data_IF_096160839128
#
_entry.id   IF_096160839128
#
_cell.length_a   1.000
_cell.length_b   1.000
_cell.length_c   1.000
_cell.angle_alpha   90.00
_cell.angle_beta   90.00
_cell.angle_gamma   90.00
#
_symmetry.space_group_name_H-M   'P 1'
#
loop_
_entity.id
_entity.type
_entity.pdbx_description
1 polymer ?
#
# COMPACT_ATOMS: atom_id res chain seq x y z
N UNK A 1 -2.71 4.68 20.54
CA UNK A 1 -3.60 4.21 19.71
C UNK A 1 -3.11 3.71 18.36
N UNK A 2 -3.58 2.56 18.03
CA UNK A 2 -3.33 1.84 16.83
C UNK A 2 -4.08 1.34 16.45
N UNK A 3 -4.34 1.19 15.08
CA UNK A 3 -5.88 1.22 14.51
C UNK A 3 -5.42 0.81 13.06
N UNK A 4 -4.94 -0.63 12.72
CA UNK A 4 -4.90 -0.79 11.32
C UNK A 4 -5.98 -1.27 11.06
N UNK A 5 -5.51 -0.53 9.47
CA UNK A 5 -6.82 -0.73 8.05
C UNK A 5 -6.77 -2.68 7.59
N UNK A 6 -7.89 -3.34 7.95
CA UNK A 6 -7.60 -4.54 7.29
C UNK A 6 -8.16 -4.67 6.01
N UNK A 7 -9.08 -3.63 5.93
CA UNK A 7 -10.30 -3.97 4.36
C UNK A 7 -10.41 -2.13 3.88
N UNK A 8 -10.81 -2.40 2.88
CA UNK A 8 -11.90 -1.13 2.39
C UNK A 8 -12.67 -1.73 1.50
N UNK A 9 -14.24 -1.78 1.88
CA UNK A 9 -15.03 -2.38 1.29
C UNK A 9 -16.11 -1.32 0.52
N UNK A 10 -16.66 -1.78 -0.44
CA UNK A 10 -17.63 -1.13 -1.14
C UNK A 10 -18.04 -1.89 -2.79
N UNK A 11 -18.57 -1.30 -3.04
CA UNK A 11 -19.51 -2.12 -4.83
C UNK A 11 -18.43 -1.64 -6.25
N UNK A 12 -18.89 -0.46 -6.35
CA UNK A 12 -18.44 0.30 -7.26
C UNK A 12 -17.77 1.58 -7.23
N UNK A 13 -17.85 1.97 -5.77
CA UNK A 13 -16.87 2.65 -4.99
C UNK A 13 -16.74 2.90 -3.56
N UNK A 14 -15.75 2.67 -2.76
CA UNK A 14 -15.59 2.93 -1.01
C UNK A 14 -16.97 3.57 -0.94
N UNK A 15 -16.99 2.78 0.77
CA UNK A 15 -18.54 2.63 1.55
C UNK A 15 -17.96 2.85 2.79
N UNK A 16 -16.83 1.82 3.31
CA UNK A 16 -15.92 1.95 4.45
C UNK A 16 -15.08 1.46 4.61
N UNK A 17 -14.04 1.79 5.44
CA UNK A 17 -12.79 1.17 6.32
C UNK A 17 -13.26 0.25 7.31
N UNK A 18 -12.86 -0.95 7.41
CA UNK A 18 -13.00 -1.57 8.35
C UNK A 18 -11.18 -1.90 9.19
N UNK A 19 -11.39 -1.81 10.50
CA UNK A 19 -9.97 -1.64 11.04
C UNK A 19 -9.64 -3.27 11.64
N UNK A 20 -8.72 -3.40 12.08
CA UNK A 20 -8.25 -4.46 13.22
C UNK A 20 -8.75 -5.00 14.08
N UNK A 21 -9.80 -3.78 14.94
CA UNK A 21 -10.85 -3.50 16.17
C UNK A 21 -12.22 -4.43 15.44
N UNK A 22 -12.39 -4.59 14.58
CA UNK A 22 -13.61 -4.68 13.95
C UNK A 22 -14.35 -3.33 13.80
N UNK A 23 -14.08 -2.22 14.14
CA UNK A 23 -14.50 -1.47 13.88
C UNK A 23 -14.96 -0.81 12.55
N UNK A 24 -15.88 -0.29 12.40
CA UNK A 24 -16.00 0.22 10.85
C UNK A 24 -16.42 2.00 10.44
N UNK A 25 -15.42 2.65 9.49
CA UNK A 25 -15.92 3.74 9.33
C UNK A 25 -16.13 4.18 8.54
N UNK A 26 -17.34 4.48 8.12
CA UNK A 26 -18.26 4.99 6.73
C UNK A 26 -17.00 6.04 6.06
N UNK A 27 -17.04 6.20 4.56
CA UNK A 27 -15.93 6.73 4.02
C UNK A 27 -16.45 6.32 2.54
N UNK A 28 -16.53 7.36 1.63
CA UNK A 28 -16.70 7.57 0.16
C UNK A 28 -15.22 8.14 0.04
N UNK A 29 -14.13 8.40 -0.06
CA UNK A 29 -12.88 8.38 -0.47
C UNK A 29 -12.21 8.11 0.68
N UNK A 30 -10.29 7.21 -0.02
CA UNK A 30 -9.70 6.70 0.96
C UNK A 30 -8.03 7.51 0.19
N UNK A 31 -7.32 8.33 1.19
CA UNK A 31 -5.79 8.15 0.56
C UNK A 31 -4.78 7.25 1.09
N UNK A 32 -4.27 7.10 0.82
CA UNK A 32 -2.99 5.79 1.04
C UNK A 32 -1.71 6.51 1.11
N UNK A 33 -1.28 7.01 2.46
CA UNK A 33 0.22 7.81 2.50
C UNK A 33 0.92 6.88 3.59
N UNK A 34 1.27 5.69 2.73
CA UNK A 34 1.98 4.54 3.49
C UNK A 34 3.38 4.05 2.75
N UNK A 35 3.94 5.46 2.57
CA UNK A 35 5.59 5.73 1.89
C UNK A 35 5.21 5.07 0.35
N UNK A 36 6.52 4.82 -0.22
CA UNK A 36 6.76 4.35 -1.76
C UNK A 36 7.64 3.66 -1.72
N UNK A 37 7.12 2.88 -2.74
CA UNK A 37 8.03 1.22 -3.53
C UNK A 37 9.07 1.70 -4.64
N UNK A 38 10.35 1.59 -4.69
CA UNK A 38 11.84 2.02 -5.93
C UNK A 38 10.61 1.28 -7.08
N UNK A 39 10.55 1.91 -8.21
CA UNK A 39 9.69 1.27 -9.55
C UNK A 39 11.75 0.68 -10.37
N UNK A 40 11.76 -0.42 -10.37
CA UNK A 40 13.18 -1.26 -10.58
C UNK A 40 12.23 -2.38 -11.50
N UNK A 41 11.22 -2.04 -12.40
CA UNK A 41 11.15 -3.36 -13.52
C UNK A 41 12.48 -3.32 -14.18
N UNK A 42 12.91 -1.87 -15.14
CA UNK A 42 13.99 -2.10 -15.92
C UNK A 42 15.32 -2.35 -15.50
N UNK A 43 15.84 -2.20 -14.22
CA UNK A 43 16.86 -2.40 -13.79
C UNK A 43 16.89 -3.97 -13.66
N UNK A 44 15.83 -5.31 -12.97
CA UNK A 44 15.69 -6.08 -12.82
C UNK A 44 15.72 -6.83 -14.10
N UNK A 45 15.44 -6.05 -15.44
CA UNK A 45 15.15 -6.89 -17.13
C UNK A 45 16.60 -6.75 -17.28
N UNK A 46 17.64 -5.79 -16.94
CA UNK A 46 19.01 -5.61 -17.21
C UNK A 46 19.43 -6.74 -16.47
N UNK A 47 18.98 -6.96 -15.30
CA UNK A 47 20.29 -8.81 -14.42
C UNK A 47 20.72 -7.41 -13.91
N UNK A 48 20.36 -6.03 -12.96
CA UNK A 48 20.99 -5.20 -12.15
C UNK A 48 20.82 -5.98 -10.61
N UNK A 49 21.16 -6.26 -9.68
CA UNK A 49 20.69 -6.32 -8.39
C UNK A 49 20.36 -5.53 -7.92
N UNK A 50 19.03 -5.56 -7.07
CA UNK A 50 18.01 -5.00 -6.21
C UNK A 50 17.82 -5.17 -4.95
N UNK A 51 17.78 -4.16 -3.90
CA UNK A 51 17.45 -4.29 -2.65
C UNK A 51 16.00 -3.93 -2.69
N UNK A 52 15.77 -4.04 -1.25
CA UNK A 52 14.48 -3.56 -0.67
C UNK A 52 14.51 -1.82 -1.32
N UNK A 53 15.36 -1.15 -1.18
CA UNK A 53 15.66 0.20 -1.32
C UNK A 53 15.64 0.79 -2.32
N UNK A 54 16.01 -0.31 -3.41
CA UNK A 54 16.25 -0.29 -4.59
C UNK A 54 17.42 -0.42 -5.65
N UNK A 55 18.06 -0.15 -6.35
CA UNK A 55 18.91 -0.63 -7.19
C UNK A 55 20.44 -0.88 -6.47
N UNK A 56 21.46 -1.79 -5.85
CA UNK A 56 22.11 -1.90 -5.22
C UNK A 56 23.62 -1.93 -6.19
N UNK A 57 24.39 -0.50 -5.64
CA UNK A 57 25.52 -0.14 -6.67
C UNK A 57 26.48 -0.62 -5.52
N UNK A 58 27.72 -0.94 -6.06
CA UNK A 58 29.10 -1.13 -5.57
C UNK A 58 29.63 -0.46 -5.90
#
# INVERSE_FOLDING_TARGET
>A
MNSRVVKIEGKDSVEEVVLDSGERIRSNMVILAMGAKPNTDLAQKMGLKISEYGVELK
#
